data_IF_957359042908
#
_entry.id   IF_957359042908
#
_cell.length_a   1.000
_cell.length_b   1.000
_cell.length_c   1.000
_cell.angle_alpha   90.00
_cell.angle_beta   90.00
_cell.angle_gamma   90.00
#
_symmetry.space_group_name_H-M   'P 1'
#
loop_
_entity.id
_entity.type
_entity.pdbx_description
1 polymer ?
#
# COMPACT_ATOMS: atom_id res chain seq x y z
N UNK A 1 11.10 -11.34 4.58
CA UNK A 1 12.05 -11.77 3.73
C UNK A 1 11.86 -11.38 2.29
N UNK A 2 10.43 -11.32 1.47
CA UNK A 2 9.99 -11.03 0.30
C UNK A 2 10.50 -9.24 -0.10
N UNK A 3 10.08 -8.18 0.41
CA UNK A 3 10.15 -6.66 0.27
C UNK A 3 11.12 -6.73 0.55
N UNK A 4 12.20 -6.94 1.30
CA UNK A 4 13.53 -6.77 1.57
C UNK A 4 14.09 -7.39 0.43
N UNK A 5 14.18 -8.40 -0.03
CA UNK A 5 14.70 -8.76 -1.63
C UNK A 5 14.30 -7.90 -2.64
N UNK A 6 13.02 -7.52 -2.51
CA UNK A 6 12.25 -6.62 -3.77
C UNK A 6 13.73 -5.39 -3.80
N UNK A 7 13.53 -4.46 -2.04
CA UNK A 7 14.25 -3.34 -1.74
C UNK A 7 15.77 -3.38 -2.38
N UNK A 8 16.72 -4.35 -2.45
CA UNK A 8 17.57 -5.06 -2.80
C UNK A 8 17.79 -3.76 -4.42
N UNK A 9 17.48 -4.20 -5.12
CA UNK A 9 17.29 -3.82 -6.47
C UNK A 9 16.88 -2.37 -6.83
N UNK A 10 16.53 -1.80 -5.97
CA UNK A 10 16.30 -0.14 -5.71
C UNK A 10 15.35 0.42 -6.30
N UNK A 11 14.86 -0.39 -7.52
CA UNK A 11 13.93 0.27 -8.18
C UNK A 11 12.37 0.42 -7.96
N UNK A 12 11.61 0.42 -8.78
CA UNK A 12 9.88 0.58 -8.78
C UNK A 12 9.28 -0.24 -8.46
N UNK A 13 8.53 -0.26 -7.40
CA UNK A 13 7.79 -1.61 -7.09
C UNK A 13 6.76 -0.92 -7.14
N UNK A 14 5.62 -2.02 -7.48
CA UNK A 14 3.88 -2.01 -7.73
C UNK A 14 3.40 -2.68 -6.47
N UNK A 15 2.65 -1.85 -6.11
CA UNK A 15 1.59 -2.36 -4.81
C UNK A 15 -0.04 -2.83 -5.55
N UNK A 16 -0.54 -3.43 -5.30
CA UNK A 16 -2.08 -3.95 -5.58
C UNK A 16 -2.61 -3.89 -4.18
N UNK A 17 -3.45 -2.70 -4.32
CA UNK A 17 -4.62 -2.47 -3.28
C UNK A 17 -6.10 -2.56 -3.34
N UNK A 18 -7.31 -2.68 -2.76
CA UNK A 18 -7.96 -1.41 -2.53
C UNK A 18 -8.24 -0.35 -3.11
N UNK A 19 -9.07 0.00 -3.70
CA UNK A 19 -8.99 1.93 -3.80
C UNK A 19 -9.03 2.44 -2.10
N UNK A 20 -8.78 3.90 -2.39
CA UNK A 20 -9.19 4.75 -1.48
C UNK A 20 -10.56 4.96 -1.23
N UNK A 21 -10.82 5.26 -0.04
CA UNK A 21 -10.37 5.10 1.10
C UNK A 21 -9.86 3.39 1.73
N UNK A 22 -10.37 2.26 1.22
CA UNK A 22 -10.04 1.03 1.70
C UNK A 22 -8.93 0.75 1.44
N UNK A 23 -7.88 1.78 1.40
CA UNK A 23 -6.58 0.98 0.97
C UNK A 23 -5.59 0.18 1.79
N UNK A 24 -6.20 -0.09 2.95
CA UNK A 24 -5.42 -0.73 4.00
C UNK A 24 -6.62 -0.77 5.01
N UNK A 25 -6.13 -2.04 5.83
CA UNK A 25 -6.80 -2.34 6.81
C UNK A 25 -6.82 -0.99 8.61
N UNK A 26 -8.09 -0.79 8.23
CA UNK A 26 -8.22 0.62 9.23
C UNK A 26 -7.78 -0.13 10.42
N UNK A 27 -7.60 -1.34 10.85
CA UNK A 27 -7.20 -2.28 11.94
C UNK A 27 -5.66 -1.95 12.41
N UNK A 28 -4.82 -1.91 11.20
CA UNK A 28 -3.68 -2.13 10.83
C UNK A 28 -3.58 -3.65 10.67
N UNK A 29 -2.39 -4.21 10.92
CA UNK A 29 -1.63 -5.88 11.54
C UNK A 29 -1.86 -6.08 9.98
N UNK A 30 -1.91 -5.60 8.67
CA UNK A 30 -1.87 -6.58 7.53
C UNK A 30 -0.14 -6.58 7.44
N UNK A 31 0.25 -7.64 7.09
CA UNK A 31 1.65 -7.70 6.62
C UNK A 31 2.20 -6.61 5.40
N UNK A 32 1.32 -5.88 5.06
CA UNK A 32 2.16 -4.82 3.98
C UNK A 32 2.52 -3.64 4.92
N UNK A 33 0.77 -3.14 6.05
CA UNK A 33 1.31 -2.27 6.65
C UNK A 33 2.71 -2.13 8.18
N UNK A 34 2.60 -3.34 8.34
CA UNK A 34 3.39 -3.71 9.35
C UNK A 34 5.01 -3.64 9.57
N UNK A 35 5.57 -4.99 7.82
CA UNK A 35 6.44 -5.42 7.74
C UNK A 35 6.90 -5.05 5.99
N UNK A 36 5.98 -4.96 5.00
CA UNK A 36 6.84 -4.92 4.25
C UNK A 36 6.58 -3.64 3.65
N UNK A 37 5.51 -2.64 4.13
CA UNK A 37 6.02 -1.09 3.90
C UNK A 37 7.22 -0.41 4.29
N UNK A 38 7.55 -0.81 5.88
CA UNK A 38 8.69 -0.25 6.39
C UNK A 38 10.21 -0.74 5.67
N UNK A 39 10.03 -1.70 4.78
CA UNK A 39 11.03 -2.76 4.64
C UNK A 39 10.90 -1.76 3.05
N UNK A 40 10.33 -2.00 2.36
CA UNK A 40 10.50 -0.82 0.76
C UNK A 40 10.97 0.37 1.65
N UNK A 41 10.05 1.39 2.06
CA UNK A 41 10.94 2.63 2.69
C UNK A 41 11.82 2.72 3.28
N UNK A 42 12.51 2.02 3.15
CA UNK A 42 14.14 1.53 3.77
C UNK A 42 14.25 1.73 5.57
N UNK A 43 13.13 1.71 6.46
CA UNK A 43 13.07 1.83 7.60
C UNK A 43 13.65 0.71 8.52
N UNK A 44 14.14 -0.53 7.62
CA UNK A 44 14.46 -1.92 7.34
C UNK A 44 15.58 -2.36 6.91
N UNK A 45 16.27 -1.24 6.26
CA UNK A 45 17.52 -1.49 5.49
C UNK A 45 17.68 -1.26 3.99
N UNK A 46 17.71 -1.76 3.30
CA UNK A 46 17.35 -1.34 1.43
C UNK A 46 16.12 -1.00 1.35
N UNK A 47 15.85 0.12 0.21
CA UNK A 47 15.01 0.56 0.16
C UNK A 47 14.56 0.81 -1.77
N UNK A 48 13.25 0.69 -1.76
CA UNK A 48 12.90 1.42 -3.43
C UNK A 48 12.56 2.60 -3.88
N UNK A 49 13.16 2.72 -5.01
CA UNK A 49 13.06 4.28 -5.55
C UNK A 49 11.74 4.67 -5.32
N UNK A 50 10.71 3.79 -5.60
CA UNK A 50 8.81 4.75 -5.47
C UNK A 50 8.29 3.43 -5.48
N UNK A 51 7.34 3.74 -4.79
CA UNK A 51 6.02 2.72 -4.62
C UNK A 51 4.97 3.06 -5.84
N UNK A 52 4.28 2.40 -6.78
CA UNK A 52 3.02 2.67 -7.60
C UNK A 52 2.10 2.15 -6.79
N UNK A 53 0.63 2.79 -7.18
CA UNK A 53 -0.21 1.94 -6.37
C UNK A 53 -1.31 1.52 -7.41
N UNK A 54 -1.67 0.25 -7.65
CA UNK A 54 -2.60 0.02 -8.46
C UNK A 54 -4.11 -0.25 -8.07
N UNK A 55 -5.19 -0.15 -8.30
CA UNK A 55 -6.62 -0.56 -7.84
C UNK A 55 -7.24 -1.47 -9.05
N UNK A 56 -7.05 -2.71 -9.24
CA UNK A 56 -7.57 -3.49 -10.04
C UNK A 56 -8.80 -4.08 -9.46
N UNK A 57 -9.97 -3.68 -8.68
CA UNK A 57 -10.97 -4.00 -8.39
C UNK A 57 -11.66 -3.03 -9.05
N UNK A 58 -11.51 -1.54 -9.98
CA UNK A 58 -12.09 -0.72 -10.25
C UNK A 58 -12.00 -0.97 -11.73
N UNK A 59 -13.38 -1.40 -12.09
CA UNK A 59 -13.43 -1.62 -14.05
C UNK A 59 -12.47 -0.66 -15.05
N UNK A 60 -12.71 0.42 -14.62
CA UNK A 60 -12.30 1.59 -15.48
C UNK A 60 -11.30 2.19 -15.13
N UNK A 61 -10.20 1.63 -14.29
CA UNK A 61 -9.04 2.47 -13.31
C UNK A 61 -8.09 1.14 -13.50
N UNK A 62 -7.82 0.05 -13.87
CA UNK A 62 -7.23 -1.16 -13.93
C UNK A 62 -5.64 -1.06 -14.15
N UNK A 63 -5.65 0.02 -15.07
CA UNK A 63 -4.44 0.49 -15.25
C UNK A 63 -3.84 1.28 -14.74
N UNK A 64 -4.51 2.45 -14.12
CA UNK A 64 -4.24 3.41 -13.60
C UNK A 64 -3.48 3.49 -12.34
N UNK A 65 -2.32 4.12 -12.68
CA UNK A 65 -1.05 3.96 -11.33
C UNK A 65 -1.03 5.18 -10.92
N UNK A 66 -0.15 5.76 -9.12
CA UNK A 66 -0.30 6.51 -8.87
C UNK A 66 0.62 6.47 -7.80
N UNK A 67 1.47 7.68 -7.63
CA UNK A 67 2.98 7.75 -6.75
C UNK A 67 2.46 7.38 -5.28
N UNK A 68 2.80 6.54 -4.44
CA UNK A 68 2.41 6.49 -2.79
C UNK A 68 3.58 6.97 -1.59
N UNK A 69 4.92 6.55 -2.74
CA UNK A 69 6.60 7.10 -1.63
C UNK A 69 7.04 7.20 -3.01
N UNK A 70 8.29 8.11 -2.65
CA UNK A 70 8.38 8.76 -1.77
C UNK A 70 7.27 10.34 -2.14
N UNK A 71 6.45 10.83 -3.05
CA UNK A 71 5.79 11.40 -2.96
C UNK A 71 4.57 10.98 -2.69
N UNK A 72 3.38 11.03 -1.66
CA UNK A 72 1.99 10.33 -2.07
C UNK A 72 0.76 11.56 -2.84
N UNK A 73 0.85 11.37 -4.05
CA UNK A 73 0.10 11.31 -5.11
C UNK A 73 -1.29 11.19 -5.14
N UNK A 74 -2.00 10.52 -3.73
CA UNK A 74 -3.24 9.89 -3.88
C UNK A 74 -4.49 10.97 -4.01
N UNK A 75 -4.26 12.17 -4.14
CA UNK A 75 -4.96 13.55 -4.68
C UNK A 75 -5.31 13.04 -5.98
N UNK A 76 -4.62 12.30 -7.04
CA UNK A 76 -4.64 12.49 -8.23
C UNK A 76 -5.33 11.39 -8.25
N UNK A 77 -5.41 10.17 -7.86
CA UNK A 77 -6.79 9.42 -7.58
C UNK A 77 -8.12 10.08 -7.39
N UNK A 78 -8.18 10.44 -6.22
CA UNK A 78 -9.39 11.17 -5.37
C UNK A 78 -10.10 12.24 -6.57
N UNK A 79 -9.27 12.83 -7.72
CA UNK A 79 -9.78 14.05 -8.29
C UNK A 79 -10.20 13.01 -9.71
N UNK A 80 -9.74 12.18 -10.13
CA UNK A 80 -10.22 11.17 -11.07
C UNK A 80 -11.46 10.62 -10.79
N UNK A 81 -11.58 9.76 -10.00
CA UNK A 81 -12.20 8.67 -9.62
C UNK A 81 -13.15 8.72 -8.77
N UNK A 82 -13.00 9.93 -7.50
CA UNK A 82 -13.50 10.21 -6.12
C UNK A 82 -13.66 9.26 -5.15
N UNK A 83 -14.59 8.63 -4.19
CA UNK A 83 -14.05 7.63 -3.41
C UNK A 83 -15.32 6.72 -3.29
N UNK A 84 -14.87 5.65 -4.44
CA UNK A 84 -15.76 4.52 -4.50
C UNK A 84 -16.65 4.17 -2.62
N UNK A 85 -17.62 3.36 -2.66
CA UNK A 85 -18.20 3.41 -1.91
C UNK A 85 -17.60 1.85 -0.89
N UNK A 86 -17.44 2.05 0.63
CA UNK A 86 -16.48 1.39 1.37
C UNK A 86 -17.20 -0.15 1.28
N UNK A 87 -16.76 -1.09 0.51
CA UNK A 87 -17.80 -2.44 0.82
C UNK A 87 -16.86 -3.76 1.27
N UNK A 88 -15.76 -3.01 1.88
CA UNK A 88 -14.59 -4.01 1.76
C UNK A 88 -14.74 -4.21 3.59
N UNK A 89 -15.44 -5.98 3.60
CA UNK A 89 -15.19 -6.38 5.05
C UNK A 89 -13.52 -6.73 5.35
N UNK A 90 -13.07 -6.07 6.11
CA UNK A 90 -11.71 -5.87 6.84
C UNK A 90 -11.81 -7.09 7.74
N UNK A 91 -11.02 -7.88 8.07
CA UNK A 91 -10.30 -8.53 8.73
C UNK A 91 -9.92 -8.17 10.31
N UNK A 92 -10.93 -8.18 11.17
CA UNK A 92 -10.61 -7.68 12.03
C UNK A 92 -8.97 -8.68 12.91
N UNK A 93 -8.37 -7.68 13.24
CA UNK A 93 -6.86 -8.69 13.43
C UNK A 93 -6.66 -7.87 14.80
N UNK A 94 -6.99 -8.58 16.20
CA UNK A 94 -6.19 -8.47 17.55
C UNK A 94 -5.18 -8.19 17.24
N UNK A 95 -4.34 -7.01 17.38
CA UNK A 95 -3.13 -6.35 17.95
C UNK A 95 -2.37 -7.27 18.53
N UNK A 96 -1.36 -7.80 18.08
CA UNK A 96 -0.62 -8.47 19.19
C UNK A 96 -0.09 -7.26 20.04
N UNK A 97 -0.15 -6.83 21.25
CA UNK A 97 0.56 -6.34 22.36
C UNK A 97 2.00 -6.79 22.62
N UNK A 98 2.65 -6.30 21.45
CA UNK A 98 3.98 -6.44 22.34
C UNK A 98 4.30 -6.32 23.71
N UNK A 99 4.47 -6.95 24.48
CA UNK A 99 4.92 -7.16 25.56
C UNK A 99 6.76 -6.14 25.64
N UNK A 100 6.19 -5.04 26.09
CA UNK A 100 8.14 -4.78 26.43
C UNK A 100 8.30 -5.70 27.87
#
# INVERSE_FOLDING_TARGET
MFAYHIAQDGDVVTVLSPPPPDRYNPYGGSNYQTLEEPILKGKLGPRVAKIEMVHPTILDAQEFRYELWPQDQQNIWCDMFGHPSADIHWRHVAAHQSLL
#
